data_IF_271017424599
#
_entry.id   IF_271017424599
#
_cell.length_a   1.000
_cell.length_b   1.000
_cell.length_c   1.000
_cell.angle_alpha   90.00
_cell.angle_beta   90.00
_cell.angle_gamma   90.00
#
_symmetry.space_group_name_H-M   'P 1'
#
loop_
_entity.id
_entity.type
_entity.pdbx_description
1 polymer ?
#
# COMPACT_ATOMS: atom_id res chain seq x y z
N UNK A 1 30.53 -23.88 -40.72
CA UNK A 1 29.60 -23.73 -39.93
C UNK A 1 29.76 -22.24 -39.37
N UNK A 2 28.91 -21.02 -39.57
CA UNK A 2 28.44 -20.21 -39.09
C UNK A 2 28.39 -20.35 -37.28
N UNK A 3 28.65 -20.10 -36.05
CA UNK A 3 28.17 -20.33 -34.87
C UNK A 3 26.93 -19.88 -34.91
N UNK A 4 26.09 -20.51 -34.21
CA UNK A 4 24.37 -20.29 -33.17
C UNK A 4 24.88 -19.37 -33.11
N UNK A 5 23.45 -18.10 -33.46
CA UNK A 5 23.57 -17.22 -32.28
C UNK A 5 23.28 -17.46 -30.69
N UNK A 6 23.65 -16.71 -29.80
CA UNK A 6 23.57 -17.13 -28.26
C UNK A 6 22.27 -16.99 -28.39
N UNK A 7 21.84 -17.96 -27.44
CA UNK A 7 20.00 -18.67 -27.49
C UNK A 7 19.39 -16.67 -26.88
N UNK A 8 18.90 -16.42 -27.10
CA UNK A 8 17.75 -15.04 -26.84
C UNK A 8 17.56 -15.47 -25.02
N UNK A 9 18.40 -13.98 -24.18
CA UNK A 9 17.98 -14.17 -22.77
C UNK A 9 16.75 -14.69 -22.28
N UNK A 10 16.77 -15.44 -21.62
CA UNK A 10 15.29 -15.68 -21.16
C UNK A 10 14.81 -14.52 -20.12
N UNK A 11 13.66 -14.47 -20.63
CA UNK A 11 12.91 -13.25 -19.88
C UNK A 11 12.86 -13.87 -17.95
N UNK A 12 13.22 -13.04 -17.13
CA UNK A 12 13.22 -13.62 -15.67
C UNK A 12 11.91 -13.74 -15.41
N UNK A 13 11.50 -14.58 -14.61
CA UNK A 13 10.26 -14.73 -13.54
C UNK A 13 10.35 -13.41 -12.77
N UNK A 14 9.05 -13.26 -12.53
CA UNK A 14 8.29 -11.69 -11.32
C UNK A 14 7.81 -12.59 -10.33
N UNK A 15 8.83 -12.13 -9.39
CA UNK A 15 7.98 -12.61 -7.95
C UNK A 15 7.34 -11.70 -7.46
N UNK A 16 6.27 -11.60 -7.08
CA UNK A 16 5.70 -10.23 -5.99
C UNK A 16 5.31 -11.44 -4.77
N UNK A 17 6.10 -10.45 -4.06
CA UNK A 17 5.98 -10.95 -2.55
C UNK A 17 5.66 -9.92 -1.44
N UNK A 18 3.95 -10.52 -0.65
CA UNK A 18 3.22 -9.35 0.17
C UNK A 18 2.28 -10.42 0.87
N UNK A 19 2.93 -9.46 2.28
CA UNK A 19 2.20 -10.58 3.70
C UNK A 19 0.92 -10.92 3.38
N UNK A 20 -0.13 -9.86 3.04
CA UNK A 20 -1.42 -9.98 3.01
C UNK A 20 -2.28 -10.23 1.71
N UNK A 21 -2.40 -11.12 1.07
CA UNK A 21 -3.23 -11.26 0.13
C UNK A 21 -4.59 -11.83 0.09
N UNK A 22 -5.23 -12.05 -0.93
CA UNK A 22 -6.72 -12.51 -1.32
C UNK A 22 -6.35 -14.28 -0.15
N UNK A 23 -7.58 -13.82 1.01
CA UNK A 23 -9.13 -13.42 1.02
C UNK A 23 -8.74 -11.72 1.72
N UNK A 24 -7.60 -11.24 2.32
CA UNK A 24 -7.45 -9.90 2.83
C UNK A 24 -8.33 -8.92 2.03
N UNK A 25 -8.80 -7.89 2.87
CA UNK A 25 -8.98 -6.47 2.24
C UNK A 25 -7.54 -5.46 2.32
N UNK A 26 -6.76 -5.90 2.79
CA UNK A 26 -5.42 -4.91 3.23
C UNK A 26 -4.70 -4.05 1.39
N UNK A 27 -4.76 -2.76 1.89
CA UNK A 27 -4.92 -2.50 0.38
C UNK A 27 -3.53 -2.64 -0.30
N UNK A 28 -2.22 -3.05 0.41
CA UNK A 28 -1.09 -3.16 0.18
C UNK A 28 -0.81 -4.99 -0.47
N UNK A 29 -1.98 -5.69 -0.45
CA UNK A 29 -1.96 -6.84 -0.76
C UNK A 29 -2.80 -6.68 -1.97
N UNK A 30 -3.46 -5.81 -2.42
CA UNK A 30 -4.59 -6.00 -3.68
C UNK A 30 -3.50 -5.00 -4.70
N UNK A 31 -2.97 -4.22 -4.40
CA UNK A 31 -1.99 -3.57 -5.25
C UNK A 31 -0.71 -4.63 -5.57
N UNK A 32 -0.29 -5.19 -4.83
CA UNK A 32 0.63 -6.78 -5.40
C UNK A 32 -0.25 -7.22 -6.36
N UNK A 33 -1.74 -7.66 -5.91
CA UNK A 33 -2.11 -8.84 -6.63
C UNK A 33 -2.86 -8.46 -8.25
N UNK A 34 -2.70 -7.08 -8.32
CA UNK A 34 -3.14 -6.27 -9.72
C UNK A 34 -2.22 -5.96 -9.99
N UNK A 35 -0.93 -5.86 -9.64
CA UNK A 35 0.38 -5.69 -10.05
C UNK A 35 0.94 -6.99 -10.79
N UNK A 36 1.06 -7.96 -10.21
CA UNK A 36 0.60 -9.36 -10.59
C UNK A 36 -0.36 -9.53 -12.05
N UNK A 37 -1.43 -9.51 -11.77
CA UNK A 37 -2.12 -9.68 -12.88
C UNK A 37 -1.67 -9.04 -14.17
N UNK A 38 -1.50 -7.74 -13.60
CA UNK A 38 -1.09 -6.66 -15.25
C UNK A 38 0.20 -7.03 -15.50
N UNK A 39 1.12 -8.22 -15.08
CA UNK A 39 3.06 -8.33 -15.47
C UNK A 39 1.98 -9.64 -15.92
N UNK A 40 1.44 -10.50 -15.14
CA UNK A 40 1.05 -11.57 -16.74
C UNK A 40 0.25 -11.72 -17.76
N UNK A 41 -0.87 -10.26 -17.42
CA UNK A 41 -1.53 -10.14 -18.95
C UNK A 41 0.06 -9.55 -20.21
N UNK A 42 0.99 -8.95 -19.51
CA UNK A 42 1.67 -8.45 -20.83
C UNK A 42 2.63 -9.57 -20.75
N UNK A 43 1.99 -10.65 -20.46
CA UNK A 43 3.17 -11.77 -20.95
C UNK A 43 4.23 -12.40 -20.75
N UNK A 44 4.31 -11.72 -19.25
CA UNK A 44 5.69 -11.87 -17.93
C UNK A 44 5.40 -13.11 -17.47
N UNK A 45 6.11 -14.10 -17.15
CA UNK A 45 6.04 -14.92 -15.79
C UNK A 45 5.94 -14.33 -15.13
N UNK A 46 5.01 -14.59 -14.20
CA UNK A 46 4.87 -13.80 -12.80
C UNK A 46 4.13 -15.23 -11.08
N UNK A 47 4.81 -14.78 -10.53
CA UNK A 47 4.75 -15.47 -9.35
C UNK A 47 4.29 -14.65 -8.10
N UNK A 48 3.05 -15.40 -7.64
CA UNK A 48 2.62 -14.33 -6.49
C UNK A 48 2.78 -14.84 -5.22
N UNK A 49 3.31 -14.47 -4.23
CA UNK A 49 3.60 -15.17 -3.04
C UNK A 49 3.00 -14.18 -1.80
N UNK A 50 2.34 -14.97 -0.90
CA UNK A 50 2.18 -14.68 0.24
C UNK A 50 2.06 -15.49 1.60
N UNK A 51 1.70 -14.47 2.89
CA UNK A 51 1.59 -15.46 4.07
C UNK A 51 0.19 -16.50 4.29
N UNK A 52 0.37 -17.15 5.17
CA UNK A 52 -0.78 -17.79 5.71
C UNK A 52 -1.60 -17.00 6.34
N UNK A 53 -1.33 -16.20 7.22
CA UNK A 53 -1.95 -15.05 8.14
C UNK A 53 -3.18 -14.58 7.74
N UNK A 54 -4.41 -13.88 8.32
CA UNK A 54 -5.15 -12.88 7.70
C UNK A 54 -5.13 -11.75 7.95
N UNK A 55 -5.01 -10.64 7.89
CA UNK A 55 -5.20 -9.50 8.45
C UNK A 55 -6.46 -9.38 8.60
N UNK A 56 -7.47 -8.95 7.36
CA UNK A 56 -9.12 -8.81 7.32
C UNK A 56 -9.60 -9.70 6.00
N UNK A 57 -10.38 -10.79 6.62
CA UNK A 57 -10.88 -11.35 5.57
C UNK A 57 -12.02 -10.50 4.66
N UNK A 58 -12.27 -10.44 3.55
CA UNK A 58 -13.03 -9.71 2.45
C UNK A 58 -13.65 -10.08 1.84
N UNK A 59 -14.56 -10.03 1.40
CA UNK A 59 -16.18 -10.72 0.21
C UNK A 59 -15.60 -10.42 -0.70
N UNK A 60 -14.06 -9.61 -1.38
CA UNK A 60 -13.71 -9.60 -2.88
C UNK A 60 -13.59 -10.86 -3.90
N UNK A 61 -13.48 -11.08 -4.95
CA UNK A 61 -13.05 -11.63 -5.69
C UNK A 61 -11.37 -12.16 -5.91
N UNK A 62 -10.86 -13.23 -5.80
CA UNK A 62 -9.74 -13.74 -5.97
C UNK A 62 -8.99 -12.91 -7.09
N UNK A 63 -7.87 -13.04 -6.91
CA UNK A 63 -7.08 -12.13 -8.25
C UNK A 63 -6.82 -13.70 -9.69
N UNK A 64 -6.52 -13.23 -10.69
CA UNK A 64 -6.30 -14.12 -11.68
C UNK A 64 -4.54 -14.81 -11.61
N UNK A 65 -4.05 -14.54 -11.36
CA UNK A 65 -2.67 -14.99 -10.73
C UNK A 65 -2.71 -15.60 -9.54
N UNK A 66 -2.26 -17.08 -9.34
CA UNK A 66 -2.57 -18.17 -8.65
C UNK A 66 -1.91 -17.40 -7.39
N UNK A 67 -2.12 -17.35 -5.61
CA UNK A 67 -1.21 -17.22 -4.79
C UNK A 67 -0.31 -18.42 -4.15
N UNK A 68 0.32 -18.46 -4.27
CA UNK A 68 1.04 -19.32 -3.46
C UNK A 68 1.92 -18.84 -2.04
N UNK A 69 1.45 -19.53 -0.86
CA UNK A 69 1.11 -19.32 0.64
C UNK A 69 2.91 -19.93 0.86
N UNK A 70 3.48 -19.17 1.69
CA UNK A 70 4.38 -19.67 2.63
C UNK A 70 3.82 -19.47 4.11
N UNK A 71 4.59 -20.46 4.97
CA UNK A 71 3.74 -20.53 6.30
C UNK A 71 4.71 -19.95 6.83
N UNK A 72 4.30 -19.00 8.27
CA UNK A 72 5.15 -18.30 8.98
C UNK A 72 3.92 -18.27 10.39
N UNK A 73 4.88 -17.85 11.66
CA UNK A 73 4.07 -17.45 12.86
C UNK A 73 2.74 -16.08 12.66
N UNK A 74 1.68 -16.67 13.22
CA UNK A 74 0.69 -15.71 13.45
C UNK A 74 1.14 -14.65 15.07
N UNK A 75 0.56 -13.44 14.62
CA UNK A 75 1.15 -12.55 15.76
C UNK A 75 -0.09 -12.31 16.26
N UNK A 76 -0.44 -11.39 17.83
CA UNK A 76 -1.29 -11.21 18.16
C UNK A 76 -1.56 -9.58 18.41
N UNK A 77 -2.56 -8.78 17.57
CA UNK A 77 -2.65 -7.72 17.22
C UNK A 77 -2.58 -7.54 18.50
N UNK A 78 -1.91 -6.05 18.67
CA UNK A 78 -2.05 -4.70 19.89
C UNK A 78 -0.36 -5.09 20.92
N UNK A 79 -0.33 -6.46 20.26
CA UNK A 79 1.38 -6.89 21.03
C UNK A 79 1.94 -6.44 20.99
N UNK A 80 3.03 -5.63 20.68
CA UNK A 80 4.25 -5.09 19.97
C UNK A 80 5.30 -6.40 19.28
N UNK A 81 5.60 -7.17 21.05
CA UNK A 81 6.83 -8.46 20.78
C UNK A 81 6.35 -9.12 19.72
N UNK A 82 4.76 -9.65 19.98
CA UNK A 82 4.15 -10.92 19.10
C UNK A 82 3.97 -10.28 17.72
N UNK A 83 3.99 -8.57 17.15
CA UNK A 83 3.59 -8.37 16.23
C UNK A 83 5.07 -8.41 15.44
N UNK A 84 6.23 -7.73 16.04
CA UNK A 84 7.72 -8.22 15.87
C UNK A 84 8.13 -9.36 15.61
N UNK A 85 7.85 -10.74 15.74
CA UNK A 85 8.10 -11.71 16.20
C UNK A 85 7.22 -12.47 14.51
N UNK A 86 6.07 -11.89 14.60
CA UNK A 86 5.22 -12.26 13.59
C UNK A 86 6.16 -11.90 12.46
N UNK A 87 6.18 -10.00 12.12
CA UNK A 87 7.35 -9.74 10.82
C UNK A 87 8.65 -10.08 10.59
N UNK A 88 9.43 -11.09 11.54
CA UNK A 88 10.62 -11.63 11.17
C UNK A 88 9.98 -12.96 10.75
N UNK A 89 9.19 -13.53 11.20
CA UNK A 89 8.56 -15.00 11.02
C UNK A 89 8.34 -14.84 9.27
N UNK A 90 7.30 -14.08 9.01
CA UNK A 90 7.26 -13.70 7.81
C UNK A 90 8.42 -13.32 6.90
N UNK A 91 9.62 -12.30 7.26
CA UNK A 91 11.12 -11.96 6.60
C UNK A 91 11.36 -13.49 6.27
N UNK A 92 11.60 -14.01 7.73
CA UNK A 92 12.31 -15.42 7.16
C UNK A 92 11.80 -16.41 6.42
N UNK A 93 10.69 -16.76 6.33
CA UNK A 93 9.80 -17.29 5.38
C UNK A 93 9.88 -16.65 3.65
N UNK A 94 9.58 -15.39 3.19
CA UNK A 94 10.20 -15.26 2.27
C UNK A 94 11.59 -15.49 1.77
N UNK A 95 12.67 -15.10 2.86
CA UNK A 95 14.31 -15.33 2.54
C UNK A 95 13.97 -17.15 2.03
N UNK A 96 13.09 -17.91 2.94
CA UNK A 96 13.45 -19.36 2.33
C UNK A 96 12.76 -19.38 1.22
N UNK A 97 11.59 -18.99 0.72
CA UNK A 97 11.09 -18.90 -0.87
C UNK A 97 11.95 -18.12 -1.83
N UNK A 98 12.66 -16.86 -1.85
CA UNK A 98 13.26 -16.61 -2.87
C UNK A 98 14.87 -17.63 -2.78
N UNK A 99 15.08 -18.04 -2.02
CA UNK A 99 16.46 -19.31 -1.59
C UNK A 99 16.38 -20.32 -2.30
N UNK A 100 15.05 -20.97 -2.30
CA UNK A 100 14.51 -21.98 -3.22
C UNK A 100 14.24 -21.82 -4.37
N UNK A 101 13.53 -20.49 -4.86
CA UNK A 101 12.65 -20.63 -6.29
C UNK A 101 13.41 -19.41 -6.82
N UNK A 102 13.86 -18.39 -6.69
CA UNK A 102 14.30 -17.71 -7.45
C UNK A 102 15.79 -18.29 -8.12
N UNK A 103 15.94 -17.65 -9.39
CA UNK A 103 17.21 -17.49 -10.53
C UNK A 103 17.75 -16.16 -10.94
N UNK A 104 19.27 -16.62 -10.95
CA UNK A 104 19.72 -15.50 -11.63
C UNK A 104 18.91 -14.57 -12.85
N UNK A 105 18.52 -13.99 -12.68
CA UNK A 105 18.17 -12.65 -14.08
C UNK A 105 16.65 -12.60 -13.66
N UNK A 106 15.70 -12.88 -12.44
CA UNK A 106 14.73 -12.99 -11.97
C UNK A 106 14.74 -11.49 -11.41
N UNK A 107 13.23 -11.08 -11.33
CA UNK A 107 13.13 -10.12 -10.25
C UNK A 107 11.98 -10.17 -9.22
N UNK A 108 12.50 -9.60 -7.97
CA UNK A 108 11.99 -9.81 -7.10
C UNK A 108 11.16 -8.46 -6.49
N UNK A 109 10.04 -8.10 -6.48
CA UNK A 109 9.11 -6.99 -6.14
C UNK A 109 8.66 -7.46 -4.62
N UNK A 110 8.81 -6.27 -3.49
CA UNK A 110 8.82 -6.84 -2.54
C UNK A 110 7.90 -6.01 -1.91
N UNK A 111 6.40 -5.75 -1.22
CA UNK A 111 5.80 -4.93 -0.57
C UNK A 111 7.04 -4.37 0.52
N UNK A 112 6.31 -2.97 1.38
CA UNK A 112 7.01 -2.59 2.56
C UNK A 112 6.24 -3.24 4.05
N UNK A 113 5.09 -3.84 3.61
CA UNK A 113 4.15 -4.88 4.55
C UNK A 113 4.85 -6.47 5.15
N UNK A 114 5.38 -6.58 5.64
CA UNK A 114 6.02 -6.27 6.96
C UNK A 114 7.12 -5.32 6.08
N UNK A 115 7.63 -4.41 7.89
CA UNK A 115 8.53 -3.35 7.44
C UNK A 115 9.95 -4.41 7.44
N UNK A 116 10.34 -5.61 7.94
CA UNK A 116 11.15 -6.55 7.81
C UNK A 116 11.80 -6.63 6.58
N UNK A 117 10.99 -6.82 5.63
CA UNK A 117 11.09 -7.25 4.12
C UNK A 117 12.55 -6.19 3.53
N UNK A 118 12.45 -5.22 3.99
CA UNK A 118 13.46 -4.55 3.53
C UNK A 118 14.86 -5.19 3.63
N UNK A 119 15.33 -6.31 4.89
CA UNK A 119 16.51 -6.94 4.97
C UNK A 119 16.72 -7.94 3.50
N UNK A 120 15.35 -8.39 2.96
CA UNK A 120 15.35 -9.16 2.09
C UNK A 120 16.73 -8.76 0.56
N UNK A 121 17.31 -7.68 0.68
CA UNK A 121 17.46 -7.65 -0.91
C UNK A 121 18.72 -8.43 -0.26
N UNK A 122 19.47 -9.18 0.84
CA UNK A 122 20.70 -9.81 0.39
C UNK A 122 20.24 -11.47 -0.13
N UNK A 123 19.15 -12.13 0.32
CA UNK A 123 18.73 -12.52 -0.16
C UNK A 123 18.57 -12.62 -1.96
N UNK A 124 18.20 -11.72 -2.16
CA UNK A 124 17.71 -11.53 -3.93
C UNK A 124 19.02 -11.56 -4.42
N UNK A 125 20.19 -10.56 -3.72
CA UNK A 125 21.58 -10.31 -4.62
C UNK A 125 22.38 -11.70 -4.72
N UNK A 126 22.38 -12.32 -3.59
CA UNK A 126 22.80 -14.06 -3.41
C UNK A 126 22.24 -14.71 -4.78
N UNK A 127 21.16 -14.48 -5.22
CA UNK A 127 20.27 -15.63 -5.89
C UNK A 127 20.87 -14.90 -7.65
N UNK A 128 21.16 -13.88 -7.31
CA UNK A 128 21.96 -12.77 -8.55
C UNK A 128 20.69 -12.51 -9.21
N UNK A 129 19.44 -11.96 -8.67
CA UNK A 129 18.14 -11.28 -9.68
C UNK A 129 18.33 -9.50 -8.97
N UNK A 130 17.28 -8.87 -9.51
CA UNK A 130 16.92 -7.64 -9.21
C UNK A 130 16.05 -7.87 -8.40
N UNK A 131 15.97 -6.34 -7.30
CA UNK A 131 15.29 -6.38 -5.97
C UNK A 131 14.29 -5.15 -6.54
N UNK A 132 13.26 -5.13 -6.44
CA UNK A 132 12.26 -4.25 -6.34
C UNK A 132 11.46 -4.03 -4.75
N UNK A 133 12.08 -2.71 -4.79
CA UNK A 133 11.07 -2.68 -3.23
C UNK A 133 9.96 -1.39 -3.30
N UNK A 134 8.91 -2.25 -2.88
CA UNK A 134 7.48 -0.94 -3.54
C UNK A 134 7.32 -0.58 -2.16
N UNK A 135 7.57 0.84 -1.77
CA UNK A 135 7.43 1.40 -0.33
C UNK A 135 5.75 2.24 -0.46
N UNK A 136 5.27 1.57 0.08
CA UNK A 136 4.01 2.01 1.02
C UNK A 136 3.88 2.98 1.83
N UNK A 137 4.71 2.44 3.12
CA UNK A 137 4.69 3.25 4.35
C UNK A 137 6.09 3.24 4.40
N UNK A 138 6.43 4.77 4.83
CA UNK A 138 7.94 4.91 5.38
C UNK A 138 8.44 4.63 6.70
N UNK A 139 8.63 3.58 7.14
CA UNK A 139 8.60 2.85 8.77
C UNK A 139 9.30 3.80 9.57
N UNK A 140 10.32 4.41 9.67
CA UNK A 140 10.92 5.32 10.18
C UNK A 140 10.37 6.28 10.89
N UNK A 141 9.13 6.91 10.25
CA UNK A 141 8.28 7.88 10.41
C UNK A 141 7.11 7.70 11.33
N UNK A 142 7.05 6.53 10.88
CA UNK A 142 5.62 5.48 11.10
C UNK A 142 5.52 5.00 12.47
N UNK A 143 7.21 4.31 13.00
CA UNK A 143 7.20 4.01 14.09
C UNK A 143 7.68 5.34 15.10
N UNK A 144 7.60 6.24 14.89
CA UNK A 144 7.44 7.46 15.77
C UNK A 144 6.58 7.83 15.65
N UNK A 145 5.47 7.48 15.48
CA UNK A 145 3.95 7.98 15.88
C UNK A 145 3.32 6.97 17.54
N UNK A 146 4.17 5.52 17.13
CA UNK A 146 3.94 4.47 18.18
C UNK A 146 4.73 4.58 19.59
N UNK A 147 5.95 4.76 19.43
CA UNK A 147 7.37 4.53 20.28
C UNK A 147 8.09 5.71 20.25
N UNK A 148 8.59 6.22 21.44
CA UNK A 148 9.22 7.25 22.05
C UNK A 148 10.48 7.38 21.97
N UNK A 149 11.54 7.26 20.73
CA UNK A 149 12.81 7.02 21.16
C UNK A 149 13.49 8.11 21.41
N UNK A 150 14.86 7.89 22.24
CA UNK A 150 15.71 9.27 21.88
C UNK A 150 16.21 9.30 20.88
N UNK A 151 16.45 10.92 20.71
CA UNK A 151 16.67 11.55 19.34
C UNK A 151 17.83 11.10 18.74
N UNK A 152 19.26 10.34 19.44
CA UNK A 152 20.01 9.79 18.75
C UNK A 152 19.80 8.15 18.34
N UNK A 153 18.86 7.53 18.93
CA UNK A 153 18.36 6.42 18.15
C UNK A 153 17.65 5.95 17.19
N UNK A 154 16.51 7.46 17.36
CA UNK A 154 15.85 7.48 15.78
C UNK A 154 16.92 7.96 14.64
N UNK A 155 17.72 9.00 14.80
CA UNK A 155 18.39 9.08 13.43
C UNK A 155 19.50 7.83 13.13
N UNK A 156 19.81 7.51 14.07
CA UNK A 156 20.53 5.93 13.73
C UNK A 156 19.42 4.92 12.89
N UNK A 157 18.17 4.50 13.57
CA UNK A 157 17.28 3.48 12.97
C UNK A 157 17.13 4.21 12.01
N UNK A 158 16.64 5.62 11.18
CA UNK A 158 16.58 5.97 9.83
C UNK A 158 17.55 5.55 9.40
N UNK A 159 18.37 6.27 9.29
CA UNK A 159 19.36 6.23 8.78
C UNK A 159 20.20 4.70 8.44
N UNK A 160 19.89 3.84 9.26
CA UNK A 160 20.13 2.30 8.84
C UNK A 160 19.10 1.93 7.84
N UNK A 161 17.75 2.22 8.21
CA UNK A 161 16.59 1.98 6.98
C UNK A 161 17.24 2.52 5.68
N UNK A 162 17.15 4.03 5.75
CA UNK A 162 17.52 4.94 3.97
C UNK A 162 19.20 3.75 3.87
N UNK A 163 19.66 3.56 4.37
CA UNK A 163 20.76 2.74 4.33
C UNK A 163 20.61 1.52 3.29
N UNK A 164 19.75 0.72 3.99
CA UNK A 164 18.99 -0.27 3.30
C UNK A 164 18.20 -0.37 2.35
N UNK A 165 17.40 0.69 2.10
CA UNK A 165 16.55 1.25 0.88
C UNK A 165 17.37 1.35 -0.66
N UNK A 166 18.91 1.59 0.06
CA UNK A 166 19.72 2.66 -1.06
C UNK A 166 20.65 0.92 -1.81
N UNK A 167 20.07 -0.12 -1.08
CA UNK A 167 20.85 -1.21 -1.79
C UNK A 167 19.88 -1.47 -2.66
N UNK A 168 18.50 -2.13 -2.77
CA UNK A 168 17.91 -2.31 -3.49
C UNK A 168 17.99 -1.46 -5.02
N UNK A 169 17.93 -2.32 -5.99
CA UNK A 169 18.24 -2.01 -7.37
C UNK A 169 16.97 -0.72 -7.36
N UNK A 170 15.83 -1.10 -7.15
CA UNK A 170 14.54 -0.20 -7.52
C UNK A 170 13.89 0.34 -6.21
N UNK A 171 13.55 1.26 -5.54
CA UNK A 171 12.28 1.88 -4.90
C UNK A 171 11.98 2.25 -5.48
N UNK A 172 10.15 2.05 -5.26
CA UNK A 172 9.10 1.75 -6.05
C UNK A 172 8.61 2.78 -4.64
N UNK A 173 8.20 4.34 -4.69
CA UNK A 173 6.95 5.21 -3.78
C UNK A 173 6.07 4.59 -4.27
N UNK A 174 4.84 4.86 -3.49
CA UNK A 174 3.35 4.31 -3.46
C UNK A 174 3.10 6.28 -3.47
N UNK A 175 4.07 7.31 -2.90
CA UNK A 175 3.53 8.55 -2.79
C UNK A 175 4.57 9.46 -2.89
N UNK A 176 4.69 10.64 -3.22
CA UNK A 176 5.25 11.37 -3.26
C UNK A 176 6.33 11.72 -2.12
N UNK A 177 5.47 11.98 -1.26
CA UNK A 177 5.79 12.84 0.11
C UNK A 177 6.56 11.27 1.16
N UNK A 178 6.90 10.46 0.47
CA UNK A 178 7.15 8.89 1.31
C UNK A 178 8.86 9.72 1.30
N UNK A 179 9.37 9.31 2.73
CA UNK A 179 10.74 10.06 3.15
C UNK A 179 11.51 9.34 2.41
N UNK A 180 12.14 9.30 1.47
CA UNK A 180 13.36 8.26 0.52
C UNK A 180 13.48 9.11 -0.25
N UNK A 181 14.63 9.47 -0.58
CA UNK A 181 14.81 10.26 -2.01
C UNK A 181 16.36 9.61 -2.53
N UNK A 182 16.37 8.43 -2.44
CA UNK A 182 17.71 8.15 -3.03
C UNK A 182 17.69 8.50 -4.55
N UNK A 183 18.86 7.99 -5.29
CA UNK A 183 19.17 7.54 -6.52
C UNK A 183 18.24 6.76 -7.28
N UNK A 184 18.04 5.66 -6.39
CA UNK A 184 17.43 4.67 -7.18
C UNK A 184 15.70 4.34 -6.81
N UNK A 185 15.31 5.93 -6.46
CA UNK A 185 13.87 6.25 -6.35
C UNK A 185 12.87 6.22 -7.44
N UNK A 186 12.02 6.24 -7.33
CA UNK A 186 10.88 6.73 -8.06
C UNK A 186 9.23 6.54 -8.04
N UNK A 187 8.55 7.50 -8.06
CA UNK A 187 7.34 7.78 -7.78
C UNK A 187 6.31 7.03 -8.61
N UNK A 188 5.62 6.00 -7.90
CA UNK A 188 4.40 5.40 -9.03
C UNK A 188 3.50 5.90 -8.41
N UNK A 189 2.22 6.31 -8.34
CA UNK A 189 1.58 6.42 -6.99
C UNK A 189 0.62 5.53 -6.99
N UNK A 190 -0.31 5.07 -6.13
CA UNK A 190 -0.80 4.19 -6.04
C UNK A 190 -2.29 4.93 -7.17
N UNK A 191 -3.09 3.60 -6.99
CA UNK A 191 -4.45 3.54 -7.95
C UNK A 191 -5.76 3.26 -7.21
N UNK A 192 -6.99 3.48 -7.46
CA UNK A 192 -8.68 2.91 -6.94
C UNK A 192 -8.10 1.30 -7.25
N UNK A 193 -8.19 1.09 -5.91
CA UNK A 193 -8.38 -0.53 -5.41
C UNK A 193 -9.97 -1.42 -5.85
N UNK A 194 -10.37 -0.26 -6.25
CA UNK A 194 -12.01 -0.93 -6.59
C UNK A 194 -12.55 -0.33 -7.60
N UNK A 195 -13.19 -1.08 -8.89
CA UNK A 195 -13.90 -0.62 -9.95
C UNK A 195 -15.08 0.12 -9.53
N UNK A 196 -15.15 1.44 -9.38
CA UNK A 196 -15.81 2.53 -9.19
C UNK A 196 -17.36 2.02 -10.36
N UNK A 197 -16.86 1.76 -11.78
CA UNK A 197 -17.71 2.07 -12.77
C UNK A 197 -18.42 2.97 -13.39
N UNK A 198 -19.40 3.06 -13.69
CA UNK A 198 -20.23 4.37 -14.49
C UNK A 198 -20.53 5.66 -13.41
N UNK A 199 -20.66 6.96 -13.64
CA UNK A 199 -20.96 8.06 -12.37
C UNK A 199 -22.14 7.49 -12.36
N UNK A 200 -22.61 7.82 -11.04
CA UNK A 200 -24.04 7.72 -10.30
C UNK A 200 -24.28 9.05 -9.90
N UNK A 201 -25.86 8.96 -9.01
CA UNK A 201 -26.11 10.30 -8.75
C UNK A 201 -25.95 10.16 -7.11
N UNK A 202 -25.75 11.27 -6.58
CA UNK A 202 -25.25 11.44 -4.80
C UNK A 202 -26.93 11.63 -4.44
N UNK A 203 -26.41 11.71 -3.05
CA UNK A 203 -27.17 12.07 -1.94
C UNK A 203 -27.03 13.70 -1.94
N UNK A 204 -27.48 15.08 -2.10
CA UNK A 204 -26.92 16.06 -1.53
C UNK A 204 -26.86 16.23 -0.24
N UNK A 205 -25.55 16.84 0.25
CA UNK A 205 -25.55 17.53 1.92
C UNK A 205 -24.64 15.99 2.23
N UNK A 206 -24.22 14.95 1.52
CA UNK A 206 -23.77 13.81 2.20
C UNK A 206 -22.10 13.92 2.34
N UNK A 207 -21.58 13.66 3.39
CA UNK A 207 -20.05 13.15 3.64
C UNK A 207 -20.00 11.78 3.97
N UNK A 208 -19.46 11.16 3.65
CA UNK A 208 -18.43 9.66 4.04
C UNK A 208 -17.28 9.78 3.83
N UNK A 209 -16.55 9.16 5.74
CA UNK A 209 -15.32 8.59 5.32
C UNK A 209 -15.62 7.16 5.54
N UNK A 210 -14.56 6.33 5.24
CA UNK A 210 -15.09 4.96 4.39
C UNK A 210 -13.58 3.97 4.86
N UNK A 211 -13.69 3.39 5.82
CA UNK A 211 -12.21 2.60 6.59
C UNK A 211 -12.11 2.82 7.52
N UNK A 212 -10.83 2.32 7.83
CA UNK A 212 -10.05 1.91 9.65
C UNK A 212 -9.94 3.99 9.90
N UNK A 213 -10.13 3.94 11.29
CA UNK A 213 -10.15 5.05 12.15
C UNK A 213 -9.19 4.86 13.28
N UNK A 214 -8.02 4.45 13.00
CA UNK A 214 -6.74 4.00 13.94
C UNK A 214 -6.19 5.09 14.63
N UNK A 215 -4.99 4.95 15.22
CA UNK A 215 -3.80 5.90 15.91
C UNK A 215 -2.97 6.66 14.18
N UNK A 216 -2.96 6.17 13.64
CA UNK A 216 -2.55 7.12 12.59
C UNK A 216 -3.32 7.75 12.15
N UNK A 217 -4.22 8.62 12.13
CA UNK A 217 -5.40 9.41 12.09
C UNK A 217 -5.62 10.35 13.46
N UNK A 218 -5.39 11.82 12.42
CA UNK A 218 -5.31 12.94 13.82
C UNK A 218 -7.15 13.21 14.04
N UNK A 219 -7.28 12.29 15.14
CA UNK A 219 -9.22 12.43 15.48
C UNK A 219 -9.26 13.65 15.45
N UNK A 220 -8.80 15.06 16.31
CA UNK A 220 -8.93 16.12 16.85
C UNK A 220 -9.36 16.65 15.48
N UNK A 221 -8.50 16.89 14.31
CA UNK A 221 -8.27 17.49 13.17
C UNK A 221 -9.82 17.15 12.23
N UNK A 222 -9.64 15.25 12.72
CA UNK A 222 -11.04 15.21 11.33
C UNK A 222 -12.60 15.34 12.05
N UNK A 223 -12.51 15.37 13.20
CA UNK A 223 -14.03 15.82 13.55
C UNK A 223 -14.09 17.72 13.83
N UNK A 224 -12.72 17.92 13.80
CA UNK A 224 -13.51 20.01 13.67
C UNK A 224 -13.95 19.54 11.70
N UNK A 225 -13.35 19.01 11.10
CA UNK A 225 -13.71 19.00 9.90
C UNK A 225 -14.76 18.72 9.67
N UNK A 226 -15.79 17.69 10.42
CA UNK A 226 -17.04 16.64 10.63
C UNK A 226 -17.71 17.99 10.80
N UNK A 227 -17.62 18.40 12.16
CA UNK A 227 -17.87 20.00 12.51
C UNK A 227 -18.30 21.08 11.33
N UNK A 228 -16.90 21.23 11.23
CA UNK A 228 -17.67 22.37 9.51
C UNK A 228 -18.74 22.09 8.68
N UNK A 229 -18.46 20.64 8.46
CA UNK A 229 -19.85 20.35 7.12
C UNK A 229 -20.60 20.38 7.68
N UNK A 230 -20.72 20.13 9.43
CA UNK A 230 -21.87 20.26 10.14
C UNK A 230 -22.98 21.16 9.86
N UNK A 231 -21.73 22.32 10.23
CA UNK A 231 -22.71 23.56 9.90
C UNK A 231 -22.97 24.18 8.82
N UNK A 232 -22.05 23.48 7.69
CA UNK A 232 -23.09 23.73 6.10
C UNK A 232 -24.37 22.44 5.63
N UNK A 233 -24.48 22.41 6.28
CA UNK A 233 -25.56 21.09 7.10
C UNK A 233 -26.02 19.72 5.95
N UNK A 234 -24.26 19.66 6.10
CA UNK A 234 -23.60 17.60 5.85
C UNK A 234 -24.28 17.01 7.11
N UNK A 235 -24.72 15.72 6.07
CA UNK A 235 -25.02 14.45 7.21
C UNK A 235 -23.37 13.94 7.12
N UNK A 236 -23.02 13.46 7.85
CA UNK A 236 -21.85 12.73 8.11
C UNK A 236 -21.51 11.35 8.69
N UNK A 237 -21.48 10.30 7.44
CA UNK A 237 -21.34 8.98 7.43
C UNK A 237 -19.57 8.51 8.09
N UNK A 238 -19.38 7.47 8.77
CA UNK A 238 -18.22 7.05 8.67
C UNK A 238 -18.73 5.91 8.82
N UNK A 239 -17.70 4.74 7.85
CA UNK A 239 -18.10 3.42 7.44
C UNK A 239 -16.67 2.39 7.45
N UNK A 240 -16.55 1.89 8.69
CA UNK A 240 -15.13 1.48 9.35
C UNK A 240 -14.62 0.72 10.44
N UNK A 241 -13.68 0.76 10.85
CA UNK A 241 -12.92 -0.21 12.35
C UNK A 241 -12.52 0.59 12.67
N UNK A 242 -11.80 0.60 13.74
CA UNK A 242 -10.84 0.72 14.66
C UNK A 242 -11.48 1.66 15.82
N UNK A 243 -10.19 2.14 16.94
CA UNK A 243 -10.63 2.30 18.35
C UNK A 243 -11.07 4.17 18.32
N UNK A 244 -11.26 4.67 16.98
CA UNK A 244 -11.33 6.01 17.12
C UNK A 244 -13.11 6.12 16.65
N UNK A 245 -13.40 5.24 16.21
CA UNK A 245 -14.97 4.98 16.14
C UNK A 245 -15.82 5.11 17.38
N UNK A 246 -15.05 4.52 18.81
CA UNK A 246 -16.10 4.61 19.56
C UNK A 246 -15.97 6.10 20.37
N UNK A 247 -14.81 6.79 19.81
CA UNK A 247 -14.75 8.48 20.17
C UNK A 247 -15.53 9.32 19.42
N UNK A 248 -16.08 8.99 18.49
CA UNK A 248 -17.46 9.66 17.81
C UNK A 248 -18.51 10.37 18.49
N UNK A 249 -18.76 11.51 18.37
CA UNK A 249 -19.84 11.83 18.80
C UNK A 249 -21.46 11.42 18.22
N UNK A 250 -22.49 11.34 18.79
CA UNK A 250 -23.84 10.59 18.41
C UNK A 250 -24.23 11.37 17.00
N UNK A 251 -23.91 12.61 16.69
CA UNK A 251 -24.37 12.95 15.45
C UNK A 251 -23.63 13.10 14.28
N UNK A 252 -22.51 12.01 14.16
CA UNK A 252 -22.21 11.31 13.34
C UNK A 252 -22.66 9.39 13.25
N UNK A 253 -23.61 9.45 11.92
CA UNK A 253 -23.81 8.25 11.66
C UNK A 253 -22.40 7.28 11.37
N UNK A 254 -22.04 6.73 12.39
CA UNK A 254 -20.92 5.44 12.69
C UNK A 254 -21.54 3.91 11.74
N UNK A 255 -20.90 3.32 11.33
CA UNK A 255 -21.19 1.96 10.87
C UNK A 255 -19.91 0.96 10.78
N UNK A 256 -20.16 -0.13 10.71
CA UNK A 256 -19.08 -1.11 10.28
C UNK A 256 -18.33 -1.32 9.20
N UNK A 257 -17.26 -1.72 8.93
CA UNK A 257 -16.77 -1.49 7.58
C UNK A 257 -17.60 -2.51 6.66
N UNK A 258 -17.87 -2.17 5.42
CA UNK A 258 -18.35 -2.41 4.35
C UNK A 258 -17.57 -3.97 3.94
N UNK A 259 -17.59 -5.06 3.71
CA UNK A 259 -17.36 -5.86 3.34
C UNK A 259 -17.51 -6.60 1.55
N UNK A 260 -18.15 -6.08 1.09
CA UNK A 260 -18.53 -6.58 -0.29
C UNK A 260 -18.17 -5.19 -1.14
N UNK A 261 -17.43 -5.55 -2.02
CA UNK A 261 -17.52 -4.55 -2.69
C UNK A 261 -18.34 -3.91 -3.40
N UNK A 262 -19.15 -4.59 -3.75
CA UNK A 262 -20.71 -3.26 -4.22
C UNK A 262 -21.13 -2.53 -3.55
N UNK A 263 -21.25 -3.07 -1.97
CA UNK A 263 -21.83 -2.25 -1.17
C UNK A 263 -20.87 -0.96 -0.95
N UNK A 264 -19.16 -1.14 -0.77
CA UNK A 264 -18.86 0.30 -1.09
C UNK A 264 -18.63 1.11 -1.95
N UNK A 265 -18.67 0.28 -2.76
CA UNK A 265 -18.79 1.13 -4.18
C UNK A 265 -20.22 1.90 -4.22
N UNK A 266 -21.34 1.25 -3.51
CA UNK A 266 -22.48 2.19 -3.73
C UNK A 266 -22.51 3.06 -2.34
N UNK A 267 -21.37 2.95 -1.62
CA UNK A 267 -21.25 4.32 -0.15
C UNK A 267 -20.52 5.49 -1.06
N UNK A 268 -19.54 4.60 -1.82
CA UNK A 268 -18.59 5.88 -2.47
C UNK A 268 -19.80 6.70 -3.43
N UNK A 269 -20.59 6.29 -4.56
CA UNK A 269 -21.63 7.42 -5.18
C UNK A 269 -22.68 7.71 -4.64
N UNK A 270 -22.79 7.19 -3.47
CA UNK A 270 -24.37 8.06 -2.29
C UNK A 270 -23.54 9.13 -1.71
N UNK A 271 -22.25 9.45 -1.38
CA UNK A 271 -22.07 10.25 -1.37
C UNK A 271 -21.27 11.62 -1.82
N UNK A 272 -21.95 13.25 -1.61
CA UNK A 272 -21.69 14.08 -2.14
C UNK A 272 -20.07 14.69 -2.28
N UNK A 273 -19.60 14.39 -0.62
CA UNK A 273 -17.68 14.88 -0.51
C UNK A 273 -17.70 12.99 0.04
N UNK A 274 -16.16 12.91 0.12
CA UNK A 274 -15.13 12.07 0.69
C UNK A 274 -14.59 12.86 1.54
N UNK A 275 -14.48 11.97 3.15
CA UNK A 275 -13.55 12.46 3.89
C UNK A 275 -12.41 11.30 3.73
N UNK A 276 -10.93 12.02 4.22
CA UNK A 276 -9.86 11.35 4.12
C UNK A 276 -9.29 11.73 5.65
N UNK A 277 -8.77 11.29 6.52
CA UNK A 277 -7.89 11.42 7.53
C UNK A 277 -6.81 11.36 7.44
N UNK A 278 -5.91 11.85 7.67
CA UNK A 278 -4.36 11.66 7.38
C UNK A 278 -3.81 12.38 9.17
N UNK A 279 -2.90 12.35 8.91
CA UNK A 279 -2.00 12.85 10.67
C UNK A 279 -0.56 13.84 10.12
N UNK A 280 -1.05 15.03 11.14
CA UNK A 280 0.35 16.37 10.85
C UNK A 280 1.38 16.05 11.04
N UNK A 281 1.77 15.29 11.83
CA UNK A 281 3.03 14.42 12.36
C UNK A 281 3.34 13.22 11.63
N UNK A 282 2.70 12.61 10.19
CA UNK A 282 2.96 11.36 9.64
C UNK A 282 3.10 11.52 8.39
N UNK A 283 3.17 13.17 7.86
CA UNK A 283 3.31 14.11 6.66
C UNK A 283 4.18 13.11 5.65
N UNK A 284 5.40 12.40 5.93
CA UNK A 284 6.20 11.85 5.10
C UNK A 284 6.16 10.54 5.44
N UNK A 285 5.48 9.77 6.31
CA UNK A 285 5.16 8.22 6.34
C UNK A 285 4.58 7.71 5.54
N UNK A 286 2.85 8.24 5.12
CA UNK A 286 2.11 7.73 4.96
C UNK A 286 1.27 8.36 3.92
N UNK A 287 0.98 7.63 2.80
CA UNK A 287 -0.23 8.25 2.18
C UNK A 287 -1.50 7.51 2.02
N UNK A 288 -2.74 8.21 2.66
CA UNK A 288 -3.91 7.20 2.54
C UNK A 288 -4.64 7.14 1.12
N UNK A 289 -4.69 5.45 1.29
CA UNK A 289 -4.75 4.68 -0.02
C UNK A 289 -6.38 4.86 -0.16
N UNK A 290 -7.05 4.97 0.76
CA UNK A 290 -8.75 5.69 0.39
C UNK A 290 -8.88 6.72 -0.40
N UNK A 291 -8.19 7.55 -0.60
CA UNK A 291 -8.07 8.68 -1.38
C UNK A 291 -8.48 8.34 -2.84
N UNK A 292 -7.96 7.16 -3.22
CA UNK A 292 -7.84 6.99 -4.84
C UNK A 292 -9.21 6.58 -5.10
N UNK A 293 -9.78 5.50 -4.36
CA UNK A 293 -11.34 5.04 -4.63
C UNK A 293 -12.28 6.44 -4.89
N UNK A 294 -12.05 7.63 -3.65
CA UNK A 294 -12.20 8.38 -2.97
C UNK A 294 -12.89 9.63 -4.42
N UNK A 295 -11.17 9.65 -5.04
CA UNK A 295 -11.01 10.55 -6.68
C UNK A 295 -11.50 9.58 -7.49
N UNK A 296 -11.76 8.61 -7.61
CA UNK A 296 -12.41 7.82 -8.96
C UNK A 296 -13.94 8.40 -9.05
N UNK A 297 -14.40 8.62 -8.03
CA UNK A 297 -16.29 8.91 -8.30
C UNK A 297 -16.06 10.43 -9.16
N UNK A 298 -14.49 11.68 -9.05
CA UNK A 298 -15.09 12.51 -9.46
C UNK A 298 -15.36 13.43 -8.81
N UNK A 299 -15.71 13.05 -7.35
CA UNK A 299 -16.49 14.12 -6.43
C UNK A 299 -15.46 14.68 -5.43
N UNK A 300 -15.58 15.79 -4.49
CA UNK A 300 -14.98 16.47 -3.49
C UNK A 300 -14.43 15.79 -2.91
N UNK A 301 -13.18 15.64 -2.70
CA UNK A 301 -12.32 14.90 -1.21
C UNK A 301 -11.71 15.89 -0.33
N UNK A 302 -12.21 16.05 0.87
CA UNK A 302 -11.36 16.87 1.60
C UNK A 302 -10.94 15.78 2.98
N UNK A 303 -9.73 16.10 3.14
CA UNK A 303 -8.34 15.66 4.22
C UNK A 303 -8.69 16.48 5.37
N UNK A 304 -8.60 16.13 6.09
CA UNK A 304 -8.28 16.59 7.71
C UNK A 304 -7.04 15.85 7.77
N UNK A 305 -6.31 16.85 9.01
CA UNK A 305 -4.77 16.59 9.36
C UNK A 305 -3.76 16.62 8.05
N UNK A 306 -4.11 17.33 7.37
CA UNK A 306 -2.75 17.68 6.41
C UNK A 306 -2.54 18.79 6.77
N UNK A 307 -0.96 18.41 6.23
CA UNK A 307 0.15 19.53 6.37
C UNK A 307 1.79 19.06 5.68
N UNK A 308 2.16 20.03 5.28
CA UNK A 308 3.57 19.85 4.72
C UNK A 308 3.90 19.04 3.43
N UNK A 309 4.59 17.85 3.32
CA UNK A 309 4.53 16.89 2.78
C UNK A 309 3.51 16.35 1.76
N UNK A 310 2.38 15.94 2.82
CA UNK A 310 0.98 14.91 2.38
C UNK A 310 0.54 16.14 1.85
N UNK A 311 0.52 17.58 1.90
CA UNK A 311 -0.73 18.73 1.30
C UNK A 311 0.22 18.64 0.07
N UNK A 312 1.25 18.64 -0.51
CA UNK A 312 2.34 19.14 -1.65
C UNK A 312 1.59 17.90 -2.61
N UNK A 313 2.00 16.34 -1.91
CA UNK A 313 1.21 15.45 -2.40
C UNK A 313 -0.02 14.91 -2.93
N UNK A 314 -0.91 15.44 -2.21
CA UNK A 314 -2.29 15.15 -2.52
C UNK A 314 -2.68 16.55 -3.97
N UNK A 315 -1.92 17.42 -4.05
CA UNK A 315 -2.21 18.51 -5.06
C UNK A 315 -1.41 17.60 -6.21
N UNK A 316 -0.28 16.68 -6.56
CA UNK A 316 -0.14 16.58 -7.45
C UNK A 316 -0.51 15.03 -7.71
N UNK A 317 -1.30 14.40 -6.86
CA UNK A 317 -2.20 13.38 -6.77
C UNK A 317 -3.01 13.64 -7.58
N UNK A 318 -3.74 14.45 -7.13
CA UNK A 318 -5.06 15.37 -7.96
C UNK A 318 -4.87 15.65 -9.31
N UNK A 319 -3.63 16.05 -9.67
CA UNK A 319 -3.53 16.27 -11.00
C UNK A 319 -2.62 15.22 -11.65
N UNK A 320 -2.28 13.66 -11.37
CA UNK A 320 -1.89 12.65 -12.00
C UNK A 320 -3.12 12.16 -12.23
N UNK A 321 -2.69 11.24 -13.86
CA UNK A 321 -3.99 10.39 -14.38
C UNK A 321 -3.21 8.71 -14.05
N UNK A 322 -4.23 8.47 -12.60
CA UNK A 322 -4.15 7.32 -11.76
C UNK A 322 -4.50 5.73 -12.83
N UNK A 323 -4.71 6.07 -13.99
CA UNK A 323 -5.04 4.98 -14.65
C UNK A 323 -3.85 4.40 -15.47
N UNK A 324 -2.96 5.29 -15.32
CA UNK A 324 -1.48 5.20 -15.82
C UNK A 324 -0.38 4.20 -14.52
N UNK A 325 -0.84 4.42 -13.44
CA UNK A 325 -0.02 4.21 -12.36
C UNK A 325 0.34 2.39 -12.69
N UNK A 326 -0.71 1.96 -12.33
CA UNK A 326 -0.71 0.56 -12.87
C UNK A 326 0.27 0.44 -13.94
N UNK A 327 -0.54 0.54 -14.77
CA UNK A 327 0.43 0.13 -16.13
C UNK A 327 1.77 0.76 -16.40
N UNK A 328 2.08 1.60 -15.42
CA UNK A 328 3.54 2.65 -15.84
C UNK A 328 4.19 1.52 -14.68
N UNK A 329 3.95 0.96 -13.51
CA UNK A 329 4.52 -0.21 -12.71
C UNK A 329 4.56 -1.24 -13.29
N UNK A 330 4.04 -1.46 -13.95
CA UNK A 330 3.75 -2.93 -14.39
C UNK A 330 4.89 -3.11 -16.14
N UNK A 331 5.17 -2.02 -16.57
CA UNK A 331 6.06 -1.57 -17.54
C UNK A 331 7.09 -1.96 -16.81
N UNK A 332 7.53 -1.17 -15.88
CA UNK A 332 8.85 -0.49 -15.15
C UNK A 332 9.32 -2.14 -14.45
N UNK A 333 8.66 -2.65 -14.09
CA UNK A 333 8.96 -3.90 -13.40
C UNK A 333 9.36 -5.02 -14.66
N UNK A 334 8.68 -5.30 -15.77
CA UNK A 334 8.58 -5.76 -16.85
C UNK A 334 9.86 -5.48 -17.37
N UNK A 335 10.27 -4.25 -17.68
CA UNK A 335 11.34 -3.22 -18.49
C UNK A 335 13.05 -4.49 -17.30
N UNK A 336 12.65 -3.93 -16.44
CA UNK A 336 14.16 -4.69 -15.05
C UNK A 336 14.05 -6.14 -15.52
N UNK A 337 12.94 -7.22 -15.06
CA UNK A 337 12.73 -8.43 -15.90
C UNK A 337 13.29 -8.65 -17.28
N UNK A 338 13.40 -8.01 -18.06
CA UNK A 338 13.78 -7.96 -19.85
C UNK A 338 15.32 -7.32 -19.69
N UNK A 339 15.83 -6.91 -18.72
CA UNK A 339 17.21 -6.29 -18.55
C UNK A 339 17.70 -4.84 -19.36
N UNK A 340 16.30 -4.11 -19.65
CA UNK A 340 16.38 -2.88 -20.35
C UNK A 340 16.41 -1.53 -19.94
N UNK A 341 15.75 -1.83 -18.11
CA UNK A 341 15.94 -0.68 -17.38
C UNK A 341 16.63 -0.87 -16.55
#
# INVERSE_FOLDING_TARGET
>A
MKPEPPPAPRSGVVHVLSQYLWPDDAPTGIYAEQLADAIAESGVRVRLVGGTGTYRAGERPAPATAIERVTHREGKRGRLISTALEYESVRAAFAAEIERSVSPGDVVVVTSAPPTTIGLIRQVQARGARGVYWLQDFYPELIRGVVDFPLPLRRRFSAAWVGRLARWDLVVKAAGNLGYDGANARVIRNWPTLDIGAPRPFRPHTALYSGNLGWGHHLPSFLALCEKLRGEGFEITVQGDGPGLARLPDWIRAGPALKKPSDLVRAYWDAEVHLVAGHPDLTTAVFPSKFWNARATGRTVLFSGLAGAMEKEKAAAEESDYRHHLPDLASLVGAVARGVA
#
